data_IF_494138843981
#
_entry.id   IF_494138843981
#
_cell.length_a   1.000
_cell.length_b   1.000
_cell.length_c   1.000
_cell.angle_alpha   90.00
_cell.angle_beta   90.00
_cell.angle_gamma   90.00
#
_symmetry.space_group_name_H-M   'P 1'
#
loop_
_entity.id
_entity.type
_entity.pdbx_description
1 polymer ?
#
# COMPACT_ATOMS: atom_id res chain seq x y z
N UNK A 1 11.54 -26.84 -5.80
CA UNK A 1 11.44 -25.74 -7.04
C UNK A 1 10.61 -26.35 -7.98
N UNK A 2 10.25 -25.42 -7.92
CA UNK A 2 9.01 -24.94 -9.54
C UNK A 2 8.87 -24.24 -10.43
N UNK A 3 8.20 -24.25 -11.48
CA UNK A 3 8.43 -22.80 -12.32
C UNK A 3 8.73 -21.66 -12.51
N UNK A 4 8.54 -21.40 -11.39
CA UNK A 4 8.90 -19.97 -11.20
C UNK A 4 10.38 -19.60 -10.71
N UNK A 5 11.64 -20.61 -10.66
CA UNK A 5 12.64 -20.60 -10.56
C UNK A 5 13.56 -20.05 -11.42
N UNK A 6 12.64 -20.01 -13.11
CA UNK A 6 13.36 -19.10 -13.75
C UNK A 6 12.85 -18.00 -14.45
N UNK A 7 11.97 -17.38 -13.24
CA UNK A 7 11.02 -15.96 -13.77
C UNK A 7 12.31 -14.82 -13.74
N UNK A 8 11.88 -14.01 -14.52
CA UNK A 8 12.72 -12.79 -14.41
C UNK A 8 12.73 -12.13 -12.92
N UNK A 9 11.17 -11.82 -12.97
CA UNK A 9 10.95 -11.05 -11.56
C UNK A 9 11.59 -11.72 -10.23
N UNK A 10 12.47 -11.09 -9.62
CA UNK A 10 13.18 -11.46 -8.06
C UNK A 10 11.59 -11.85 -6.99
N UNK A 11 10.46 -11.42 -7.22
CA UNK A 11 9.69 -11.71 -6.30
C UNK A 11 9.25 -13.06 -6.90
N UNK A 12 8.58 -13.32 -7.79
CA UNK A 12 8.33 -14.69 -8.40
C UNK A 12 9.29 -15.93 -8.04
N UNK A 13 10.73 -15.24 -8.44
CA UNK A 13 11.50 -16.35 -7.80
C UNK A 13 12.04 -16.65 -6.22
N UNK A 14 11.55 -15.23 -5.03
CA UNK A 14 11.11 -16.04 -3.94
C UNK A 14 10.68 -17.11 -3.73
N UNK A 15 9.55 -17.36 -4.29
CA UNK A 15 8.14 -18.88 -4.32
C UNK A 15 8.96 -19.57 -5.40
N UNK A 16 9.72 -19.79 -5.54
CA UNK A 16 10.39 -20.97 -6.84
C UNK A 16 10.45 -22.21 -5.75
N UNK A 17 10.70 -21.82 -4.24
CA UNK A 17 11.03 -23.33 -3.30
C UNK A 17 9.89 -23.66 -2.66
N UNK A 18 8.54 -22.88 -2.49
CA UNK A 18 7.52 -23.04 -1.86
C UNK A 18 7.04 -24.87 -2.56
N UNK A 19 6.38 -25.31 -1.62
CA UNK A 19 5.49 -26.85 -1.66
C UNK A 19 4.53 -26.45 -3.05
N UNK A 20 3.86 -25.27 -2.70
CA UNK A 20 3.00 -24.65 -4.26
C UNK A 20 3.36 -25.08 -5.61
N UNK A 21 3.02 -25.53 -6.86
CA UNK A 21 3.04 -25.52 -8.02
C UNK A 21 2.74 -24.40 -8.49
N UNK A 22 3.27 -23.54 -8.71
CA UNK A 22 3.12 -22.28 -8.91
C UNK A 22 3.15 -22.35 -10.48
N UNK A 23 2.65 -21.69 -11.18
CA UNK A 23 2.66 -20.80 -12.47
C UNK A 23 2.97 -19.67 -12.83
N UNK A 24 3.88 -19.11 -13.50
CA UNK A 24 3.75 -17.90 -13.93
C UNK A 24 2.12 -16.94 -14.42
N UNK A 25 1.88 -16.30 -14.72
CA UNK A 25 0.80 -16.07 -16.12
C UNK A 25 0.94 -16.61 -17.11
N UNK A 26 0.59 -17.16 -17.59
CA UNK A 26 0.86 -18.10 -19.01
C UNK A 26 -0.25 -19.14 -19.26
N UNK A 27 -0.73 -19.18 -20.85
CA UNK A 27 -1.10 -19.37 -21.53
C UNK A 27 -1.90 -21.63 -21.04
N UNK A 28 -0.63 -21.83 -20.70
CA UNK A 28 -0.36 -23.20 -20.56
C UNK A 28 -0.74 -23.02 -18.91
N UNK A 29 -0.88 -22.14 -18.14
CA UNK A 29 -1.35 -22.61 -16.91
C UNK A 29 -3.13 -22.43 -17.05
N UNK A 30 -3.78 -22.04 -17.52
CA UNK A 30 -4.93 -21.71 -18.02
C UNK A 30 -5.33 -22.98 -18.82
N UNK A 31 -4.84 -23.78 -19.61
CA UNK A 31 -4.95 -25.03 -20.34
C UNK A 31 -4.86 -26.11 -19.81
N UNK A 32 -4.07 -26.04 -18.56
CA UNK A 32 -3.91 -27.32 -17.64
C UNK A 32 -4.98 -27.23 -16.38
N UNK A 33 -5.35 -25.66 -16.52
CA UNK A 33 -7.09 -25.68 -15.36
C UNK A 33 -8.19 -26.48 -16.25
N UNK A 34 -8.23 -25.91 -17.63
CA UNK A 34 -9.16 -26.72 -18.23
C UNK A 34 -8.90 -28.17 -18.75
N UNK A 35 -7.92 -28.76 -18.73
CA UNK A 35 -7.34 -30.35 -19.08
C UNK A 35 -7.71 -31.02 -17.85
N UNK A 36 -7.50 -30.12 -16.88
CA UNK A 36 -7.85 -31.14 -15.22
C UNK A 36 -9.03 -30.75 -14.89
N UNK A 37 -10.08 -29.64 -15.57
CA UNK A 37 -11.41 -29.62 -15.12
C UNK A 37 -11.26 -28.40 -13.35
N UNK A 38 -10.12 -28.00 -13.12
CA UNK A 38 -10.19 -27.25 -11.74
C UNK A 38 -10.02 -25.74 -12.06
N UNK A 39 -10.35 -25.00 -11.12
CA UNK A 39 -10.35 -23.66 -10.90
C UNK A 39 -9.16 -23.30 -10.93
N UNK A 40 -8.44 -21.93 -11.05
CA UNK A 40 -7.28 -21.25 -11.08
C UNK A 40 -7.51 -20.09 -9.28
N UNK A 41 -6.24 -20.16 -8.98
CA UNK A 41 -6.24 -18.97 -7.75
C UNK A 41 -4.92 -18.93 -8.59
N UNK A 42 -5.15 -17.59 -8.75
CA UNK A 42 -4.30 -15.92 -8.51
C UNK A 42 -3.91 -15.59 -7.83
N UNK A 43 -2.04 -15.40 -6.84
CA UNK A 43 -1.75 -14.75 -6.04
C UNK A 43 -1.54 -13.43 -6.75
N UNK A 44 -1.68 -12.28 -6.29
CA UNK A 44 -1.03 -10.83 -6.99
C UNK A 44 -0.51 -10.38 -5.85
N UNK A 45 1.09 -10.37 -6.19
CA UNK A 45 1.81 -9.10 -4.62
C UNK A 45 2.98 -8.67 -5.73
N UNK A 46 4.10 -7.94 -5.04
CA UNK A 46 5.14 -7.42 -5.46
C UNK A 46 5.93 -8.13 -4.27
N UNK A 47 7.31 -7.59 -4.88
CA UNK A 47 8.52 -7.71 -3.56
C UNK A 47 8.59 -7.15 -2.56
N UNK A 48 8.34 -5.78 -2.09
CA UNK A 48 8.06 -5.04 -1.33
C UNK A 48 7.09 -5.19 0.04
N UNK A 49 5.37 -6.13 -0.67
CA UNK A 49 4.66 -6.19 0.26
C UNK A 49 4.43 -7.41 1.38
N UNK A 50 4.72 -6.54 2.44
CA UNK A 50 4.41 -7.31 4.06
C UNK A 50 3.77 -8.69 3.86
N UNK A 51 1.93 -8.03 3.84
CA UNK A 51 1.65 -9.32 3.73
C UNK A 51 1.31 -9.94 2.81
N UNK A 52 1.82 -9.75 1.43
CA UNK A 52 2.62 -11.22 0.36
C UNK A 52 3.48 -12.09 1.12
N UNK A 53 4.54 -10.94 2.08
CA UNK A 53 5.41 -12.22 2.91
C UNK A 53 4.52 -13.33 3.80
N UNK A 54 3.82 -12.48 4.62
CA UNK A 54 3.27 -13.06 5.73
C UNK A 54 2.20 -14.34 5.66
N UNK A 55 1.32 -14.12 4.09
CA UNK A 55 0.86 -14.67 3.48
C UNK A 55 1.11 -16.26 2.95
N UNK A 56 2.37 -16.17 2.66
CA UNK A 56 3.87 -16.71 1.80
C UNK A 56 4.06 -17.71 2.86
N UNK A 57 4.74 -17.27 4.15
CA UNK A 57 4.87 -17.76 4.95
C UNK A 57 4.53 -18.64 5.77
N UNK A 58 3.15 -18.25 6.03
CA UNK A 58 1.70 -18.52 6.92
C UNK A 58 0.96 -19.88 6.17
N UNK A 59 1.04 -19.85 4.77
CA UNK A 59 -0.03 -20.42 3.51
C UNK A 59 0.72 -21.17 3.03
N UNK A 60 1.59 -20.29 2.02
CA UNK A 60 2.18 -21.10 0.55
C UNK A 60 3.53 -21.87 0.92
N UNK A 61 4.18 -22.01 2.04
CA UNK A 61 5.29 -22.93 2.61
C UNK A 61 4.70 -24.23 3.29
N UNK A 62 3.55 -23.93 3.51
CA UNK A 62 2.74 -25.48 4.22
C UNK A 62 2.48 -26.61 3.39
N UNK A 63 3.18 -27.90 3.61
CA UNK A 63 3.18 -28.73 2.82
C UNK A 63 2.25 -29.20 3.00
N UNK A 64 1.04 -29.27 3.68
CA UNK A 64 -0.43 -29.31 4.12
C UNK A 64 -0.94 -28.27 3.09
N UNK A 65 -1.15 -26.96 2.91
CA UNK A 65 -2.02 -26.24 2.14
C UNK A 65 -1.10 -26.44 0.52
N UNK A 66 -0.23 -26.58 0.65
CA UNK A 66 0.23 -26.82 -0.89
C UNK A 66 -0.49 -28.08 -1.23
N UNK A 67 -0.74 -29.12 -0.87
CA UNK A 67 -0.97 -30.32 -1.23
C UNK A 67 -2.95 -30.25 -1.86
N UNK A 68 -3.12 -29.15 -0.98
CA UNK A 68 -4.59 -28.67 -1.02
C UNK A 68 -4.77 -28.12 -2.43
N UNK A 69 -3.57 -27.10 -2.45
CA UNK A 69 -3.76 -26.40 -3.52
C UNK A 69 -3.47 -27.14 -4.87
N UNK A 70 -1.98 -27.70 -4.41
CA UNK A 70 -2.03 -28.82 -5.91
C UNK A 70 -2.75 -29.33 -6.56
N UNK A 71 -3.64 -30.44 -5.80
CA UNK A 71 -4.78 -30.84 -6.06
C UNK A 71 -5.86 -30.77 -6.36
N UNK A 72 -6.19 -29.45 -6.23
CA UNK A 72 -7.63 -28.81 -6.61
C UNK A 72 -7.53 -27.44 -7.32
N UNK A 73 -6.20 -26.99 -7.78
CA UNK A 73 -6.75 -25.63 -8.11
C UNK A 73 -5.15 -26.02 -9.31
N UNK A 74 -5.25 -25.10 -10.41
CA UNK A 74 -3.97 -24.66 -10.89
C UNK A 74 -3.54 -23.02 -9.84
N UNK A 75 -2.66 -23.08 -9.70
CA UNK A 75 -2.12 -22.16 -8.66
C UNK A 75 -1.19 -21.29 -9.63
N UNK A 76 -1.31 -19.83 -9.88
CA UNK A 76 -0.42 -18.85 -10.70
C UNK A 76 0.07 -17.54 -9.61
N UNK A 77 1.19 -17.41 -9.66
CA UNK A 77 1.96 -16.20 -8.81
C UNK A 77 1.79 -15.07 -9.87
N UNK A 78 1.66 -13.54 -9.57
CA UNK A 78 1.55 -12.44 -10.86
C UNK A 78 2.22 -11.46 -9.60
N UNK A 79 3.60 -10.93 -10.14
CA UNK A 79 4.09 -9.88 -9.89
C UNK A 79 3.79 -8.33 -10.63
N UNK A 80 3.08 -7.82 -9.48
CA UNK A 80 2.38 -6.28 -10.16
C UNK A 80 3.29 -5.44 -10.82
N UNK A 81 4.49 -5.78 -10.30
CA UNK A 81 5.19 -4.66 -10.57
C UNK A 81 5.79 -5.43 -12.87
N UNK A 82 5.66 -6.14 -13.07
CA UNK A 82 5.99 -6.89 -14.34
C UNK A 82 4.68 -6.57 -15.37
N UNK A 83 3.10 -6.70 -14.29
CA UNK A 83 2.11 -7.16 -14.95
C UNK A 83 0.63 -5.73 -14.35
N UNK A 84 1.18 -4.34 -14.03
CA UNK A 84 0.86 -4.05 -13.69
C UNK A 84 -0.94 -3.48 -14.69
N UNK A 85 -1.09 -4.12 -15.76
CA UNK A 85 -1.99 -4.30 -16.23
C UNK A 85 -3.40 -5.01 -15.54
N UNK A 86 -2.47 -6.16 -15.79
CA UNK A 86 -3.80 -7.44 -14.43
C UNK A 86 -4.23 -7.30 -13.64
N UNK A 87 -3.16 -6.03 -12.64
CA UNK A 87 -3.17 -5.94 -11.23
C UNK A 87 -4.04 -4.90 -11.33
N UNK A 88 -4.47 -3.95 -12.25
CA UNK A 88 -5.41 -2.87 -12.21
C UNK A 88 -6.60 -3.41 -12.46
N UNK A 89 -6.99 -4.59 -13.71
CA UNK A 89 -8.04 -4.70 -13.76
C UNK A 89 -9.00 -5.59 -12.42
N UNK A 90 -7.58 -6.48 -11.88
CA UNK A 90 -8.25 -7.70 -10.73
C UNK A 90 -8.68 -6.60 -9.34
N UNK A 91 -7.90 -5.23 -9.02
CA UNK A 91 -8.29 -4.60 -8.05
C UNK A 91 -9.09 -3.46 -8.51
N UNK A 92 -9.48 -3.09 -9.20
CA UNK A 92 -11.13 -2.44 -10.01
C UNK A 92 -11.99 -3.67 -9.70
N UNK A 93 -11.99 -5.01 -9.85
CA UNK A 93 -12.73 -5.75 -9.38
C UNK A 93 -13.19 -6.11 -8.20
N UNK A 94 -12.03 -6.42 -7.37
CA UNK A 94 -12.17 -6.07 -5.56
C UNK A 94 -12.86 -4.92 -5.35
N UNK A 95 -12.27 -3.50 -5.87
CA UNK A 95 -13.10 -2.46 -5.32
C UNK A 95 -14.42 -2.44 -5.56
N UNK A 96 -15.01 -3.04 -6.61
CA UNK A 96 -16.15 -2.87 -6.95
C UNK A 96 -17.22 -3.54 -6.57
N UNK A 97 -16.77 -4.58 -5.58
CA UNK A 97 -17.62 -5.99 -5.22
C UNK A 97 -17.34 -5.30 -3.60
N UNK A 98 -16.33 -5.22 -2.99
CA UNK A 98 -15.48 -5.09 -1.63
C UNK A 98 -15.62 -3.56 -1.17
N UNK A 99 -15.99 -2.09 -2.07
CA UNK A 99 -15.83 -1.45 -1.49
C UNK A 99 -14.28 -0.51 -0.96
N UNK A 100 -12.67 -1.91 -1.16
CA UNK A 100 -11.72 -1.63 -0.51
C UNK A 100 -10.91 -2.93 -1.51
N UNK A 101 -9.53 -2.55 -1.24
CA UNK A 101 -8.95 -3.22 -2.05
C UNK A 101 -7.25 -3.53 -1.48
N UNK A 102 -6.64 -4.02 -1.83
CA UNK A 102 -5.64 -4.34 -1.02
C UNK A 102 -4.28 -5.28 -1.53
N UNK A 103 -2.63 -6.16 -1.05
CA UNK A 103 -2.24 -7.00 -1.76
C UNK A 103 -2.49 -7.45 0.07
N UNK A 104 -1.86 -8.88 -0.12
CA UNK A 104 -1.58 -9.32 -1.48
C UNK A 104 -3.69 -10.05 -2.23
N UNK A 105 -3.38 -10.14 -3.45
CA UNK A 105 -4.45 -10.40 -3.93
C UNK A 105 -4.97 -11.68 -4.33
N UNK A 106 -6.18 -12.24 -3.56
CA UNK A 106 -6.41 -13.39 -3.66
C UNK A 106 -7.69 -13.55 -4.84
N UNK A 107 -7.24 -13.96 -5.82
CA UNK A 107 -8.05 -14.13 -6.85
C UNK A 107 -8.66 -15.23 -7.60
N UNK A 108 -9.84 -15.93 -7.39
CA UNK A 108 -10.35 -17.28 -7.63
C UNK A 108 -11.35 -17.14 -8.72
N UNK A 109 -10.20 -17.62 -10.16
CA UNK A 109 -10.78 -17.47 -11.75
C UNK A 109 -11.11 -18.98 -12.54
N UNK A 110 -12.38 -19.05 -12.88
CA UNK A 110 -12.88 -19.95 -13.75
C UNK A 110 -11.57 -19.82 -15.15
N UNK A 111 -11.99 -20.86 -16.14
CA UNK A 111 -10.98 -20.83 -17.56
C UNK A 111 -11.27 -19.30 -18.45
N UNK A 112 -11.63 -18.87 -18.15
CA UNK A 112 -11.92 -17.64 -19.02
C UNK A 112 -11.74 -16.74 -18.62
N UNK A 113 -10.98 -16.54 -17.56
CA UNK A 113 -10.16 -15.76 -16.35
C UNK A 113 -11.12 -14.74 -15.76
N UNK A 114 -12.13 -14.80 -15.78
CA UNK A 114 -13.34 -14.51 -14.82
C UNK A 114 -13.34 -14.57 -13.60
N UNK A 115 -13.18 -13.53 -13.06
CA UNK A 115 -13.06 -13.51 -11.10
C UNK A 115 -14.70 -14.25 -10.72
N UNK A 116 -14.46 -15.34 -10.05
CA UNK A 116 -16.07 -15.72 -9.20
C UNK A 116 -15.94 -15.50 -7.62
N UNK A 117 -14.63 -15.42 -7.38
CA UNK A 117 -14.45 -15.23 -5.79
C UNK A 117 -13.13 -13.73 -6.06
N UNK A 118 -13.67 -12.56 -4.74
CA UNK A 118 -11.44 -11.96 -4.16
C UNK A 118 -11.84 -11.89 -3.05
N UNK A 119 -10.40 -11.85 -2.73
CA UNK A 119 -10.53 -11.49 -1.50
C UNK A 119 -8.59 -10.73 -1.62
N UNK A 120 -8.66 -10.15 -0.11
CA UNK A 120 -7.12 -9.86 0.13
C UNK A 120 -6.66 -10.94 0.78
N UNK A 121 -5.94 -10.04 2.23
CA UNK A 121 -5.18 -11.63 2.72
C UNK A 121 -6.12 -12.41 3.44
N UNK A 122 -5.75 -14.01 3.47
CA UNK A 122 -6.46 -14.93 4.00
C UNK A 122 -6.05 -15.79 5.09
N UNK A 123 -6.22 -15.55 6.10
CA UNK A 123 -5.04 -16.45 7.24
C UNK A 123 -5.27 -17.30 7.55
N UNK A 124 -3.94 -18.16 7.90
CA UNK A 124 -3.94 -19.97 7.76
C UNK A 124 -5.27 -20.23 8.49
N UNK A 125 -5.48 -19.45 9.52
CA UNK A 125 -6.39 -20.15 11.02
C UNK A 125 -7.88 -19.04 10.64
N UNK A 126 -9.12 -19.57 10.82
CA UNK A 126 -10.31 -18.94 11.21
C UNK A 126 -9.87 -17.84 12.25
N UNK A 127 -10.03 -16.62 12.16
CA UNK A 127 -9.70 -15.99 13.43
C UNK A 127 -10.46 -14.72 13.04
N UNK A 128 -11.04 -14.06 13.85
CA UNK A 128 -12.35 -12.69 13.87
C UNK A 128 -13.16 -12.83 12.94
N UNK A 129 -13.71 -13.57 12.65
CA UNK A 129 -14.39 -13.90 11.85
C UNK A 129 -14.24 -14.11 10.28
N UNK A 130 -13.03 -14.12 10.14
CA UNK A 130 -12.86 -14.12 9.03
C UNK A 130 -12.60 -15.59 8.72
N UNK A 131 -13.06 -16.45 7.81
CA UNK A 131 -12.62 -18.04 7.43
C UNK A 131 -11.13 -18.14 6.80
N UNK A 132 -10.01 -19.10 7.39
CA UNK A 132 -8.65 -19.46 6.84
C UNK A 132 -8.72 -19.85 5.06
N UNK A 133 -7.64 -19.45 5.17
CA UNK A 133 -7.29 -19.61 3.19
C UNK A 133 -7.49 -21.17 2.97
N UNK A 134 -7.73 -21.92 3.95
CA UNK A 134 -7.95 -23.94 3.73
C UNK A 134 -9.34 -23.83 3.62
N UNK A 135 -10.23 -23.09 4.95
CA UNK A 135 -11.78 -23.14 4.13
C UNK A 135 -11.62 -22.83 3.28
N UNK A 136 -11.54 -21.31 2.53
CA UNK A 136 -12.37 -20.53 1.33
C UNK A 136 -11.72 -21.61 0.29
N UNK A 137 -10.45 -22.01 -0.17
CA UNK A 137 -10.10 -22.95 -1.03
C UNK A 137 -11.46 -24.39 -1.02
N UNK A 138 -10.86 -24.85 0.29
CA UNK A 138 -12.29 -26.05 0.15
C UNK A 138 -13.90 -26.06 0.07
N UNK A 139 -14.11 -24.63 0.27
CA UNK A 139 -15.38 -23.96 0.12
C UNK A 139 -15.99 -23.61 -1.39
N UNK A 140 -14.76 -23.05 -2.23
CA UNK A 140 -14.95 -22.50 -3.44
C UNK A 140 -15.06 -24.12 -4.59
N UNK A 141 -13.76 -24.67 -4.13
CA UNK A 141 -14.23 -25.85 -4.76
C UNK A 141 -14.87 -27.10 -4.65
N UNK A 142 -15.32 -27.44 -3.78
CA UNK A 142 -16.87 -27.41 -3.76
C UNK A 142 -18.02 -26.85 -4.28
N UNK A 143 -18.25 -25.58 -4.70
CA UNK A 143 -19.31 -24.60 -5.29
C UNK A 143 -18.19 -24.93 -6.22
N UNK A 144 -17.61 -25.31 -7.03
CA UNK A 144 -16.84 -25.53 -8.34
C UNK A 144 -17.29 -27.19 -8.82
N UNK A 145 -17.46 -27.68 -7.96
CA UNK A 145 -17.63 -29.30 -8.29
C UNK A 145 -19.70 -29.48 -8.37
N UNK A 146 -20.04 -28.54 -7.27
CA UNK A 146 -21.70 -29.76 -7.42
C UNK A 146 -22.65 -27.79 -8.18
N UNK A 147 -22.04 -26.66 -8.18
CA UNK A 147 -22.41 -25.57 -8.31
C UNK A 147 -22.06 -25.09 -9.28
N UNK A 148 -21.50 -25.33 -10.37
CA UNK A 148 -21.06 -24.50 -11.24
C UNK A 148 -22.13 -23.26 -12.25
N UNK A 149 -22.87 -23.24 -12.37
CA UNK A 149 -23.93 -22.18 -12.48
C UNK A 149 -23.55 -20.67 -11.31
N UNK A 150 -23.68 -21.26 -10.05
CA UNK A 150 -23.19 -19.99 -9.26
C UNK A 150 -22.10 -19.05 -9.56
N UNK A 151 -21.15 -20.39 -9.69
CA UNK A 151 -19.59 -19.84 -10.36
C UNK A 151 -19.80 -18.83 -11.42
N UNK A 152 -20.92 -19.47 -12.53
CA UNK A 152 -20.96 -18.48 -13.60
C UNK A 152 -21.87 -16.91 -13.38
N UNK A 153 -22.54 -17.59 -12.71
CA UNK A 153 -23.65 -15.81 -12.06
C UNK A 153 -22.58 -15.18 -11.30
N UNK A 154 -21.75 -15.45 -10.31
CA UNK A 154 -20.88 -15.06 -9.32
C UNK A 154 -19.65 -13.78 -10.74
N UNK A 155 -19.12 -14.88 -12.03
CA UNK A 155 -18.38 -14.23 -12.39
C UNK A 155 -18.95 -13.52 -13.38
N UNK A 156 -20.27 -13.48 -14.27
CA UNK A 156 -20.91 -12.61 -14.62
C UNK A 156 -20.91 -11.10 -13.90
N UNK A 157 -21.38 -11.43 -11.97
CA UNK A 157 -21.99 -10.35 -11.44
C UNK A 157 -21.14 -9.30 -11.32
N UNK A 158 -19.80 -10.08 -10.87
CA UNK A 158 -18.39 -9.25 -10.47
C UNK A 158 -18.13 -8.33 -12.10
N UNK A 159 -17.89 -8.86 -13.38
CA UNK A 159 -17.52 -8.47 -14.84
C UNK A 159 -18.64 -7.38 -14.89
N UNK A 160 -19.90 -7.42 -14.51
CA UNK A 160 -20.66 -6.43 -14.57
C UNK A 160 -20.53 -4.88 -13.46
N UNK A 161 -20.60 -5.66 -12.70
CA UNK A 161 -19.93 -3.91 -11.62
C UNK A 161 -18.84 -3.99 -12.23
N UNK A 162 -17.81 -4.39 -12.15
CA UNK A 162 -16.62 -3.50 -13.24
C UNK A 162 -17.04 -2.65 -13.82
N UNK A 163 -17.64 -3.10 -15.41
CA UNK A 163 -18.26 -2.80 -16.43
C UNK A 163 -18.97 -1.32 -16.00
N UNK A 164 -19.66 -1.64 -14.79
CA UNK A 164 -20.49 -0.23 -14.71
C UNK A 164 -19.41 0.65 -13.39
N UNK A 165 -18.48 0.38 -12.88
CA UNK A 165 -17.18 0.84 -12.24
C UNK A 165 -16.25 1.95 -13.34
N UNK A 166 -16.09 1.32 -14.14
CA UNK A 166 -15.65 1.72 -15.21
C UNK A 166 -16.88 2.76 -15.75
N UNK A 167 -16.41 4.41 -15.25
CA UNK A 167 -16.92 5.27 -15.95
C UNK A 167 -16.76 5.35 -17.58
N UNK A 168 -17.95 5.67 -17.99
CA UNK A 168 -17.73 5.78 -19.50
C UNK A 168 -16.27 6.42 -19.83
N UNK A 169 -15.27 5.60 -20.65
CA UNK A 169 -14.30 6.84 -21.30
C UNK A 169 -14.62 8.00 -21.48
N UNK A 170 -14.28 9.13 -20.80
CA UNK A 170 -14.93 10.51 -21.26
C UNK A 170 -14.48 10.67 -22.96
N UNK A 171 -15.95 11.04 -23.40
CA UNK A 171 -15.32 11.00 -25.16
C UNK A 171 -14.31 12.15 -25.54
N UNK A 172 -13.41 12.54 -24.71
CA UNK A 172 -12.44 13.13 -25.02
C UNK A 172 -12.77 14.51 -23.98
N UNK A 173 -14.03 14.88 -23.98
CA UNK A 173 -14.48 16.25 -23.22
C UNK A 173 -13.89 16.52 -21.68
N UNK A 174 -12.89 17.43 -22.02
CA UNK A 174 -12.80 18.45 -20.18
C UNK A 174 -13.71 18.28 -19.57
N UNK A 175 -13.86 17.74 -18.41
CA UNK A 175 -15.28 17.98 -17.36
C UNK A 175 -15.43 19.01 -17.17
N UNK A 176 -16.60 19.69 -17.11
CA UNK A 176 -16.96 20.95 -16.92
C UNK A 176 -17.29 21.14 -15.64
N UNK A 177 -16.95 22.34 -15.09
CA UNK A 177 -16.54 23.54 -14.16
C UNK A 177 -17.64 23.36 -12.85
N UNK A 178 -18.88 21.95 -13.14
CA UNK A 178 -19.88 21.83 -12.22
C UNK A 178 -19.50 20.70 -11.88
N UNK A 179 -18.61 19.58 -12.38
CA UNK A 179 -18.34 18.60 -11.88
C UNK A 179 -17.19 18.85 -10.72
N UNK A 180 -16.08 19.84 -11.10
CA UNK A 180 -15.20 20.34 -10.32
C UNK A 180 -15.87 21.12 -8.89
N UNK A 181 -16.56 21.25 -9.33
CA UNK A 181 -17.20 22.03 -7.53
C UNK A 181 -18.27 20.92 -7.01
N UNK A 182 -18.32 20.10 -8.13
CA UNK A 182 -18.88 18.59 -7.40
C UNK A 182 -17.95 17.68 -6.11
N UNK A 183 -16.86 17.66 -7.01
CA UNK A 183 -15.34 17.32 -6.52
C UNK A 183 -15.08 17.78 -5.61
N UNK A 184 -15.05 19.11 -5.50
CA UNK A 184 -14.39 19.99 -3.84
C UNK A 184 -15.49 19.33 -2.76
N UNK A 185 -16.95 19.69 -3.08
CA UNK A 185 -17.79 19.62 -2.16
C UNK A 185 -17.98 18.05 -1.48
N UNK A 186 -17.77 17.01 -2.10
CA UNK A 186 -17.38 15.71 -1.74
C UNK A 186 -16.33 15.64 -1.21
N UNK A 187 -14.76 16.16 -1.59
CA UNK A 187 -13.91 15.95 -0.65
C UNK A 187 -14.15 16.64 0.68
N UNK A 188 -14.52 18.07 0.45
CA UNK A 188 -14.65 18.98 1.98
C UNK A 188 -15.24 18.26 2.55
N UNK A 189 -16.36 17.20 2.06
CA UNK A 189 -17.50 16.45 3.54
C UNK A 189 -16.46 14.89 3.91
N UNK A 190 -15.79 14.70 3.39
CA UNK A 190 -14.88 13.58 3.78
C UNK A 190 -13.28 14.14 4.16
N UNK A 191 -13.21 15.38 4.43
CA UNK A 191 -11.72 15.83 5.13
C UNK A 191 -11.68 15.70 6.54
N UNK A 192 -10.81 15.10 7.15
CA UNK A 192 -10.40 14.81 8.63
C UNK A 192 -9.39 16.16 9.07
N UNK A 193 -10.34 17.35 9.37
CA UNK A 193 -10.02 18.42 10.28
C UNK A 193 -9.15 18.59 10.80
N UNK A 194 -9.11 17.35 11.72
CA UNK A 194 -7.99 17.32 13.01
C UNK A 194 -6.94 16.44 12.58
N UNK A 195 -6.69 15.33 12.02
CA UNK A 195 -5.73 14.51 11.36
C UNK A 195 -4.98 15.04 10.19
N UNK A 196 -6.19 15.97 9.15
CA UNK A 196 -5.69 16.05 7.70
C UNK A 196 -5.71 14.56 6.96
N UNK A 197 -6.53 14.90 5.92
CA UNK A 197 -6.08 13.63 5.05
C UNK A 197 -7.64 13.32 4.30
N UNK A 198 -8.07 12.15 3.96
CA UNK A 198 -9.38 11.89 3.97
C UNK A 198 -10.00 10.82 4.12
N UNK A 199 -11.23 10.69 5.19
CA UNK A 199 -12.02 9.46 5.72
C UNK A 199 -10.76 8.74 6.88
N UNK A 200 -11.06 7.91 7.50
CA UNK A 200 -10.31 7.82 8.80
C UNK A 200 -9.16 6.40 8.44
N UNK A 201 -9.12 5.53 8.56
CA UNK A 201 -8.62 4.29 8.47
C UNK A 201 -8.65 2.99 6.90
N UNK A 202 -7.71 3.10 6.58
CA UNK A 202 -6.37 3.35 6.37
C UNK A 202 -6.29 4.66 6.16
N UNK A 203 -4.96 5.39 6.24
CA UNK A 203 -5.08 6.52 5.16
C UNK A 203 -4.19 6.89 4.85
N UNK A 204 -4.40 6.97 3.17
CA UNK A 204 -3.32 6.91 2.31
C UNK A 204 -2.86 8.76 2.08
N UNK A 205 -1.97 9.25 1.55
CA UNK A 205 -0.93 10.08 1.08
C UNK A 205 -2.26 11.17 -0.28
N UNK A 206 -2.80 10.53 -0.99
CA UNK A 206 -3.84 10.57 -1.79
C UNK A 206 -3.32 11.87 -2.67
N UNK A 207 -2.02 12.20 -2.89
CA UNK A 207 -1.46 13.64 -3.55
C UNK A 207 -2.56 14.16 -4.23
N UNK A 208 -2.74 13.51 -5.56
CA UNK A 208 -3.91 13.92 -6.87
C UNK A 208 -5.15 14.55 -6.15
N UNK A 209 -5.57 14.42 -4.68
CA UNK A 209 -6.35 15.25 -4.46
C UNK A 209 -5.85 16.52 -4.10
N UNK A 210 -4.70 16.77 -3.68
CA UNK A 210 -4.01 17.67 -2.71
C UNK A 210 -4.04 18.78 -4.37
N UNK A 211 -3.29 18.01 -5.55
CA UNK A 211 -3.02 18.62 -6.65
C UNK A 211 -4.48 19.17 -7.08
N UNK A 212 -5.28 18.97 -7.26
CA UNK A 212 -6.90 19.55 -7.53
C UNK A 212 -7.15 20.48 -6.67
N UNK A 213 -7.21 20.31 -5.52
CA UNK A 213 -7.91 21.57 -4.62
C UNK A 213 -6.79 22.92 -5.01
N UNK A 214 -5.31 22.35 -4.79
CA UNK A 214 -4.43 23.62 -4.99
C UNK A 214 -4.78 24.33 -6.63
N UNK A 215 -5.20 24.04 -7.49
CA UNK A 215 -5.36 23.81 -8.83
C UNK A 215 -7.38 24.77 -8.95
N UNK A 216 -8.12 24.09 -7.97
CA UNK A 216 -9.12 24.67 -7.26
C UNK A 216 -9.29 25.47 -7.44
N UNK A 217 -8.11 26.08 -5.99
CA UNK A 217 -7.80 27.06 -5.54
C UNK A 217 -7.39 28.28 -6.59
N UNK A 218 -7.17 28.17 -7.17
CA UNK A 218 -6.17 28.86 -8.17
C UNK A 218 -7.27 29.49 -9.26
N UNK A 219 -8.20 29.00 -9.37
CA UNK A 219 -9.94 28.76 -9.55
C UNK A 219 -10.55 30.61 -9.05
N UNK A 220 -9.86 30.51 -7.84
CA UNK A 220 -10.90 31.92 -7.16
C UNK A 220 -11.91 31.32 -6.17
N UNK A 221 -12.27 29.89 -6.13
CA UNK A 221 -13.29 29.24 -5.19
C UNK A 221 -12.50 28.85 -4.11
N UNK A 222 -13.33 29.52 -2.57
CA UNK A 222 -13.32 27.94 -2.21
C UNK A 222 -11.44 28.32 -1.45
N UNK A 223 -10.51 29.27 -1.75
CA UNK A 223 -9.07 29.47 -1.77
C UNK A 223 -8.97 28.82 -0.51
N UNK A 224 -9.27 29.67 0.51
CA UNK A 224 -8.63 29.79 1.59
C UNK A 224 -8.92 28.04 2.12
N UNK A 225 -10.21 27.27 2.60
CA UNK A 225 -10.86 26.51 2.78
C UNK A 225 -9.64 25.09 1.95
N UNK A 226 -9.68 25.66 0.51
CA UNK A 226 -9.05 24.56 -0.30
C UNK A 226 -7.32 24.16 0.32
N UNK A 227 -6.84 25.64 0.28
CA UNK A 227 -5.86 25.43 0.64
C UNK A 227 -5.05 25.32 2.35
N UNK A 228 -6.29 25.47 3.02
CA UNK A 228 -5.81 25.01 4.71
C UNK A 228 -6.31 23.24 4.53
N UNK A 229 -7.02 22.33 3.74
CA UNK A 229 -6.91 20.71 3.50
C UNK A 229 -5.66 20.72 3.10
N UNK A 230 -4.46 20.83 1.98
CA UNK A 230 -3.76 20.80 1.52
C UNK A 230 -2.85 21.37 3.09
N UNK A 231 -2.61 22.38 3.29
CA UNK A 231 -2.01 22.67 4.23
C UNK A 231 -1.77 21.64 5.63
N UNK A 232 -2.88 21.40 6.25
CA UNK A 232 -3.55 20.70 7.30
C UNK A 232 -2.93 18.78 7.12
N UNK A 233 -3.29 18.71 5.83
CA UNK A 233 -2.63 17.36 5.26
C UNK A 233 -1.19 16.56 5.32
N UNK A 234 -0.56 17.94 4.31
CA UNK A 234 0.80 17.72 4.28
C UNK A 234 1.93 17.69 5.84
N UNK A 235 1.26 18.81 6.44
CA UNK A 235 1.84 18.68 7.41
C UNK A 235 1.61 17.80 8.49
N UNK A 236 0.76 17.06 8.54
CA UNK A 236 0.35 15.67 9.60
C UNK A 236 0.85 14.14 8.50
N UNK A 237 1.17 14.53 7.51
CA UNK A 237 2.01 13.92 6.93
C UNK A 237 3.71 13.45 7.20
N UNK A 238 4.19 14.88 7.09
CA UNK A 238 5.50 15.33 7.61
C UNK A 238 5.65 14.78 9.17
N UNK A 239 4.33 15.32 10.16
CA UNK A 239 4.70 14.95 11.04
C UNK A 239 4.71 13.57 11.98
N UNK A 240 3.98 13.32 10.74
CA UNK A 240 3.60 11.53 11.46
C UNK A 240 4.53 10.85 11.14
N UNK A 241 4.31 9.35 11.97
CA UNK A 241 4.84 8.24 11.75
C UNK A 241 5.26 7.76 10.15
N UNK A 242 4.49 8.30 9.62
CA UNK A 242 4.78 8.26 7.57
C UNK A 242 5.79 8.64 7.56
N UNK A 243 6.32 9.73 7.74
CA UNK A 243 7.77 10.25 7.56
C UNK A 243 8.50 9.28 8.14
N UNK A 244 10.04 8.98 7.60
CA UNK A 244 11.30 8.08 7.96
C UNK A 244 12.09 9.79 8.47
N UNK A 245 11.40 9.83 10.24
CA UNK A 245 12.28 11.17 10.14
C UNK A 245 13.67 11.31 10.53
N UNK A 246 14.56 9.75 10.56
CA UNK A 246 15.80 9.49 10.38
C UNK A 246 16.53 9.15 9.01
N UNK A 247 15.78 8.15 8.41
CA UNK A 247 16.57 8.25 6.72
C UNK A 247 15.80 8.80 5.75
N UNK A 248 15.05 9.88 6.07
CA UNK A 248 14.25 10.69 5.21
C UNK A 248 12.99 9.95 4.29
N UNK A 249 12.04 10.80 3.27
CA UNK A 249 11.45 10.23 2.86
C UNK A 249 10.26 9.24 3.05
N UNK A 250 9.01 9.03 2.67
CA UNK A 250 7.86 8.68 3.38
C UNK A 250 7.43 6.79 2.92
N UNK A 251 6.84 6.14 3.67
CA UNK A 251 6.09 5.37 3.74
C UNK A 251 5.71 5.16 3.17
N UNK A 252 4.37 4.16 2.50
CA UNK A 252 3.27 4.29 1.48
C UNK A 252 1.48 4.98 2.24
N UNK A 253 1.20 4.53 3.56
CA UNK A 253 0.17 4.92 4.13
C UNK A 253 0.23 4.25 5.55
N UNK A 254 -0.61 4.66 6.11
CA UNK A 254 -1.02 4.50 7.56
C UNK A 254 -1.79 3.76 7.95
N UNK A 255 -1.91 3.06 8.73
CA UNK A 255 -3.05 1.70 9.01
C UNK A 255 -3.85 2.70 10.09
N UNK A 256 -3.49 3.49 10.81
CA UNK A 256 -4.57 4.36 11.61
C UNK A 256 -4.96 5.99 11.11
N UNK A 257 -5.66 6.95 11.70
CA UNK A 257 -5.91 8.22 11.08
C UNK A 257 -5.66 9.06 11.84
N UNK A 258 -4.58 9.09 12.50
CA UNK A 258 -3.57 9.90 12.91
C UNK A 258 -1.93 10.00 12.48
N UNK A 259 -2.12 9.32 11.20
CA UNK A 259 -0.62 8.90 10.55
C UNK A 259 0.67 8.13 10.90
N UNK A 260 0.32 7.75 12.42
CA UNK A 260 1.58 7.44 13.21
C UNK A 260 2.10 6.21 12.71
N UNK A 261 1.19 4.88 12.58
CA UNK A 261 1.44 3.73 12.64
C UNK A 261 1.62 3.58 11.11
N UNK A 262 2.93 3.39 10.42
CA UNK A 262 2.73 3.32 8.53
C UNK A 262 3.08 1.84 8.21
N UNK A 263 2.81 1.39 6.97
CA UNK A 263 3.48 0.47 6.41
C UNK A 263 4.59 0.54 5.95
N UNK A 264 5.17 0.15 6.42
CA UNK A 264 6.41 0.44 6.13
C UNK A 264 7.28 0.66 5.00
N UNK A 265 6.89 -0.45 4.23
CA UNK A 265 7.40 0.11 2.26
C UNK A 265 7.50 1.54 1.92
N UNK A 266 8.49 1.55 1.82
CA UNK A 266 8.68 2.77 0.40
C UNK A 266 8.69 2.98 -1.03
N UNK A 267 7.83 3.50 -1.52
CA UNK A 267 7.82 3.07 -2.78
C UNK A 267 8.29 4.55 -4.12
N UNK A 268 8.73 4.25 -5.13
CA UNK A 268 9.34 5.44 -5.96
C UNK A 268 8.33 6.54 -6.50
N UNK A 269 7.07 5.58 -6.53
CA UNK A 269 6.21 6.56 -7.18
C UNK A 269 5.22 7.29 -6.20
N UNK A 270 5.97 7.04 -5.19
CA UNK A 270 4.98 7.50 -3.93
C UNK A 270 5.80 8.55 -3.48
N UNK A 271 6.99 8.52 -3.32
CA UNK A 271 8.31 9.86 -3.51
C UNK A 271 8.20 10.75 -4.24
N UNK A 272 7.40 10.16 -5.91
CA UNK A 272 7.71 11.11 -6.30
C UNK A 272 6.25 12.17 -6.55
N UNK A 273 4.85 11.42 -6.24
CA UNK A 273 4.33 12.12 -6.25
C UNK A 273 4.06 13.06 -5.04
N UNK A 274 4.33 12.75 -3.88
CA UNK A 274 4.79 13.72 -2.53
C UNK A 274 5.35 15.03 -2.87
N UNK A 275 6.46 14.55 -3.46
CA UNK A 275 7.84 15.93 -3.95
C UNK A 275 6.83 16.38 -4.79
N UNK A 276 6.19 16.29 -6.10
CA UNK A 276 5.55 16.71 -7.28
C UNK A 276 4.51 18.27 -5.86
N UNK A 277 3.71 17.46 -5.43
CA UNK A 277 2.64 18.33 -4.63
C UNK A 277 3.27 19.00 -3.96
N UNK A 278 4.23 18.69 -3.05
CA UNK A 278 5.13 19.42 -1.85
C UNK A 278 5.92 20.59 -3.22
N UNK A 279 6.31 20.78 -3.81
CA UNK A 279 6.49 21.70 -4.96
C UNK A 279 5.19 22.72 -5.51
N UNK A 280 4.17 22.05 -5.49
CA UNK A 280 3.23 22.72 -5.74
C UNK A 280 2.84 23.45 -4.18
N UNK A 281 2.73 23.06 -3.46
CA UNK A 281 2.47 23.61 -2.12
C UNK A 281 2.98 24.41 -1.89
N UNK A 282 4.17 24.31 -1.72
CA UNK A 282 5.44 25.72 -1.58
C UNK A 282 5.10 26.93 -2.37
N UNK A 283 4.74 26.77 -4.11
CA UNK A 283 4.91 27.59 -4.63
C UNK A 283 3.17 28.35 -4.64
N UNK A 284 2.74 27.92 -4.01
CA UNK A 284 0.86 28.36 -3.34
C UNK A 284 0.87 29.11 -2.38
N UNK A 285 1.69 28.13 -1.19
CA UNK A 285 1.51 28.92 -0.13
C UNK A 285 2.63 29.29 0.22
N UNK A 286 4.12 29.21 0.17
CA UNK A 286 5.29 29.92 0.66
C UNK A 286 5.70 29.56 1.99
N UNK A 287 4.98 28.13 2.56
CA UNK A 287 5.92 28.04 3.53
C UNK A 287 7.10 27.03 3.54
N UNK A 288 8.00 27.41 3.87
CA UNK A 288 9.48 26.49 4.21
C UNK A 288 9.42 25.10 4.40
N UNK A 289 8.43 24.21 5.27
CA UNK A 289 8.07 23.38 5.41
C UNK A 289 7.60 22.62 3.96
N UNK A 290 6.96 22.84 3.07
CA UNK A 290 6.93 22.10 1.96
C UNK A 290 8.07 22.14 1.03
N UNK A 291 9.16 22.96 1.28
CA UNK A 291 10.63 22.90 0.23
C UNK A 291 11.48 21.75 1.03
N UNK A 292 10.85 21.58 2.15
CA UNK A 292 12.37 20.53 3.77
C UNK A 292 11.63 19.59 2.96
N UNK A 293 10.20 18.94 2.59
CA UNK A 293 9.68 18.15 2.63
C UNK A 293 10.59 17.50 1.16
N UNK A 294 10.44 18.68 0.01
CA UNK A 294 11.17 18.14 -1.58
C UNK A 294 12.01 18.07 -1.40
N UNK A 295 13.14 18.35 -0.32
CA UNK A 295 14.82 18.25 -0.22
C UNK A 295 14.48 16.95 0.41
N UNK A 296 14.20 16.48 1.43
CA UNK A 296 14.15 15.40 2.49
C UNK A 296 13.78 14.34 0.99
N UNK A 297 12.77 14.55 0.00
CA UNK A 297 12.55 13.22 -0.81
C UNK A 297 13.88 12.97 -1.44
N UNK A 298 14.41 14.04 -2.08
CA UNK A 298 15.60 14.12 -2.90
C UNK A 298 17.14 13.34 -2.43
N UNK A 299 16.97 14.06 -1.15
CA UNK A 299 18.08 13.04 -0.50
C UNK A 299 18.03 11.91 -0.52
N UNK A 300 16.50 11.28 0.05
CA UNK A 300 16.45 9.69 -0.01
C UNK A 300 16.69 9.27 -1.37
N UNK A 301 16.06 9.64 -2.09
CA UNK A 301 15.84 8.95 -3.71
C UNK A 301 17.97 8.94 -3.96
N UNK A 302 18.03 10.14 -3.87
CA UNK A 302 19.28 9.83 -4.65
C UNK A 302 20.43 9.35 -3.56
N UNK A 303 20.23 8.98 -2.14
CA UNK A 303 21.54 8.06 -1.47
C UNK A 303 20.55 6.38 -1.52
N UNK A 304 19.32 6.48 -1.40
CA UNK A 304 19.06 4.93 -1.10
C UNK A 304 18.24 4.37 -2.63
N UNK A 305 17.32 4.61 -3.11
CA UNK A 305 17.23 4.54 -4.02
C UNK A 305 17.60 4.68 -5.61
N UNK A 306 19.08 5.13 -5.25
CA UNK A 306 19.59 5.22 -6.51
C UNK A 306 20.34 4.16 -6.80
N UNK A 307 20.21 3.70 -8.40
CA UNK A 307 21.11 2.05 -8.46
C UNK A 307 22.25 2.89 -9.49
N UNK A 308 23.24 2.70 -8.68
CA UNK A 308 24.89 2.88 -8.90
C UNK A 308 25.12 2.14 -10.57
N UNK A 309 24.14 1.75 -11.36
CA UNK A 309 24.52 1.77 -13.00
C UNK A 309 23.48 2.78 -13.50
N UNK A 310 22.82 3.70 -12.62
CA UNK A 310 21.78 4.40 -13.24
C UNK A 310 20.45 4.15 -13.13
N UNK A 311 19.49 5.28 -12.75
CA UNK A 311 17.98 5.19 -13.05
C UNK A 311 17.65 5.16 -10.86
N UNK A 312 16.13 4.39 -11.05
CA UNK A 312 16.10 4.28 -9.38
C UNK A 312 15.34 3.14 -9.42
N UNK A 313 15.74 2.08 -7.97
CA UNK A 313 14.97 1.55 -7.92
C UNK A 313 13.56 1.36 -7.32
N UNK A 314 12.47 0.67 -7.72
CA UNK A 314 10.54 0.76 -7.48
C UNK A 314 10.38 1.06 -6.42
N UNK A 315 10.88 0.81 -5.23
CA UNK A 315 10.81 0.63 -3.98
C UNK A 315 11.84 0.34 -2.93
N UNK A 316 11.70 0.37 -1.85
CA UNK A 316 12.00 -0.21 -0.59
C UNK A 316 11.27 -0.82 0.32
N UNK A 317 11.44 -2.82 0.72
CA UNK A 317 10.96 -3.42 1.27
C UNK A 317 10.63 -3.16 2.80
N UNK A 318 9.24 -3.31 3.27
CA UNK A 318 8.61 -2.97 4.69
C UNK A 318 9.17 -3.81 5.84
N UNK A 319 9.93 -5.21 5.35
CA UNK A 319 10.53 -6.33 6.13
C UNK A 319 12.23 -5.75 5.92
N UNK A 320 12.64 -6.00 7.13
CA UNK A 320 13.92 -6.27 7.89
C UNK A 320 14.67 -7.04 8.95
N UNK A 321 15.18 -8.08 8.05
CA UNK A 321 15.09 -9.63 9.12
C UNK A 321 13.93 -10.15 8.92
N UNK A 322 13.10 -9.74 8.03
CA UNK A 322 11.62 -10.66 7.91
C UNK A 322 11.05 -10.26 9.62
N UNK A 323 11.09 -9.41 9.91
CA UNK A 323 10.30 -8.22 10.99
C UNK A 323 9.95 -6.96 10.29
N UNK A 324 8.52 -6.70 9.81
CA UNK A 324 7.90 -5.50 9.27
C UNK A 324 8.59 -4.23 10.60
N UNK A 325 8.90 -2.97 10.14
CA UNK A 325 9.36 -1.80 10.42
C UNK A 325 10.64 -2.25 11.31
N UNK A 326 11.16 -2.85 11.68
CA UNK A 326 12.42 -3.42 12.95
C UNK A 326 13.49 -2.09 12.56
N UNK A 327 13.41 -1.41 11.57
CA UNK A 327 14.73 -0.18 11.08
C UNK A 327 14.38 0.82 11.33
N UNK A 328 12.83 1.13 11.45
CA UNK A 328 11.86 2.06 11.77
C UNK A 328 11.45 2.60 13.24
N UNK A 329 11.52 1.30 14.34
CA UNK A 329 10.95 1.39 15.73
C UNK A 329 12.31 1.22 16.48
N UNK A 330 12.17 2.50 17.82
CA UNK A 330 12.98 2.37 18.27
C UNK A 330 13.10 2.08 19.84
N UNK A 331 13.71 1.62 20.67
CA UNK A 331 13.33 1.67 21.87
C UNK A 331 14.02 2.81 22.32
N UNK A 332 14.02 3.81 23.46
CA UNK A 332 14.24 4.89 24.47
C UNK A 332 15.55 4.53 24.63
N UNK A 333 16.33 3.16 24.95
CA UNK A 333 17.49 2.78 25.73
C UNK A 333 18.53 2.52 24.21
N UNK A 334 17.81 2.06 23.10
CA UNK A 334 18.65 2.12 21.76
C UNK A 334 18.66 3.82 21.21
N UNK A 335 17.91 4.87 21.00
CA UNK A 335 18.20 6.08 20.96
C UNK A 335 19.45 6.68 21.90
N UNK A 336 19.46 6.82 22.89
CA UNK A 336 20.34 6.58 24.13
C UNK A 336 21.97 6.46 23.83
N UNK A 337 21.31 5.33 23.21
CA UNK A 337 23.22 4.52 22.85
C UNK A 337 23.77 5.24 21.70
N UNK A 338 22.84 5.34 20.59
CA UNK A 338 23.19 6.15 19.15
C UNK A 338 23.59 7.28 19.37
N UNK A 339 22.57 7.98 19.93
CA UNK A 339 23.25 9.58 20.71
C UNK A 339 24.75 9.44 21.54
N UNK A 340 24.30 8.45 22.01
CA UNK A 340 26.36 8.95 22.98
C UNK A 340 27.20 7.98 21.83
N UNK A 341 27.05 7.21 21.15
CA UNK A 341 27.90 6.90 19.97
C UNK A 341 28.18 7.40 19.19
N UNK A 342 27.25 8.73 18.68
CA UNK A 342 27.83 10.13 17.83
C UNK A 342 28.28 11.25 18.31
N UNK A 343 28.39 11.20 19.81
CA UNK A 343 28.52 11.96 20.51
C UNK A 343 27.70 13.20 21.19
N UNK A 344 26.18 12.33 20.66
CA UNK A 344 25.06 13.79 20.81
C UNK A 344 24.97 13.64 21.97
N UNK A 345 25.35 12.83 23.26
CA UNK A 345 24.35 12.54 24.41
C UNK A 345 24.06 13.77 25.23
N UNK A 346 23.90 15.05 25.13
CA UNK A 346 23.62 15.92 25.27
C UNK A 346 22.86 16.50 25.00
N UNK A 347 22.22 16.18 23.69
CA UNK A 347 21.07 16.11 23.05
C UNK A 347 19.86 15.46 23.42
N UNK A 348 19.71 14.21 23.74
CA UNK A 348 19.02 13.17 23.94
C UNK A 348 18.03 13.79 24.77
N UNK A 349 17.22 14.39 25.68
CA UNK A 349 16.22 15.31 26.12
C UNK A 349 15.62 15.50 25.21
N UNK A 350 16.14 16.54 24.60
CA UNK A 350 15.56 17.34 23.56
C UNK A 350 14.81 16.28 22.49
N UNK A 351 15.87 15.42 21.97
CA UNK A 351 15.33 15.31 20.67
C UNK A 351 14.08 14.11 20.97
N UNK A 352 13.97 13.30 22.76
CA UNK A 352 13.31 12.62 22.90
C UNK A 352 11.89 13.48 23.18
N UNK A 353 12.12 14.60 23.54
CA UNK A 353 10.70 16.01 23.17
C UNK A 353 10.20 15.75 22.16
N UNK A 354 11.02 16.11 21.00
CA UNK A 354 10.64 16.62 19.60
C UNK A 354 10.27 15.22 19.02
N UNK A 355 11.04 14.20 19.13
CA UNK A 355 10.08 13.12 18.48
C UNK A 355 8.81 11.89 19.40
N UNK A 356 8.89 12.85 20.59
CA UNK A 356 7.69 11.83 20.84
C UNK A 356 8.30 10.74 21.82
N UNK A 357 9.64 10.45 22.31
CA UNK A 357 10.15 8.96 22.48
C UNK A 357 9.80 9.33 24.36
N UNK A 358 9.06 8.07 24.58
CA UNK A 358 9.00 7.58 25.78
C UNK A 358 9.15 6.40 26.24
N UNK A 359 9.68 5.94 26.98
CA UNK A 359 10.32 4.86 28.18
C UNK A 359 8.96 3.71 27.94
N UNK A 360 8.02 3.76 27.39
CA UNK A 360 6.63 2.79 27.05
C UNK A 360 6.47 2.81 25.52
N UNK A 361 7.43 3.62 24.82
CA UNK A 361 6.97 3.99 23.22
C UNK A 361 5.69 4.18 23.29
N UNK A 362 4.93 4.30 21.81
CA UNK A 362 4.15 4.44 21.14
C UNK A 362 3.11 3.56 19.84
N UNK A 363 3.83 2.22 19.84
CA UNK A 363 3.86 0.87 19.37
C UNK A 363 4.71 0.00 19.69
N UNK A 364 3.95 -0.90 20.31
CA UNK A 364 4.63 -2.45 20.96
C UNK A 364 6.01 -2.03 21.97
N UNK A 365 5.92 -1.22 22.74
CA UNK A 365 6.51 -1.27 23.58
C UNK A 365 8.35 -0.50 23.15
N UNK A 366 7.85 0.12 21.68
CA UNK A 366 9.05 0.81 20.99
C UNK A 366 8.45 2.26 20.31
N UNK A 367 9.10 3.12 20.17
CA UNK A 367 8.77 4.30 19.31
C UNK A 367 8.68 4.14 18.13
N UNK A 368 7.69 4.55 17.21
CA UNK A 368 8.07 5.28 15.81
C UNK A 368 8.27 7.00 15.72
N UNK A 369 9.16 7.26 15.78
CA UNK A 369 9.14 8.52 15.68
C UNK A 369 8.14 9.49 15.24
N UNK A 370 7.79 10.59 15.65
CA UNK A 370 7.02 11.37 15.10
C UNK A 370 7.30 13.06 15.47
N UNK A 371 7.08 14.00 15.03
CA UNK A 371 6.88 15.54 15.39
C UNK A 371 5.79 15.60 16.09
N UNK A 372 5.03 16.86 16.90
CA UNK A 372 4.14 17.17 16.99
C UNK A 372 3.02 16.71 17.97
N UNK A 373 3.74 15.84 18.62
CA UNK A 373 3.14 15.40 20.93
C UNK A 373 3.24 16.55 21.73
N UNK A 374 4.58 17.47 21.14
CA UNK A 374 5.26 18.55 21.92
C UNK A 374 4.64 19.57 21.10
N UNK A 375 3.79 20.99 21.80
CA UNK A 375 3.80 22.34 21.53
C UNK A 375 4.86 23.18 21.57
N UNK A 376 4.67 24.02 19.99
CA UNK A 376 6.03 25.23 20.30
C UNK A 376 7.57 24.39 19.65
N UNK A 377 7.55 23.37 18.72
CA UNK A 377 8.79 23.52 17.97
C UNK A 377 8.54 23.41 16.36
N UNK A 378 8.06 24.54 16.48
CA UNK A 378 7.39 25.29 14.64
C UNK A 378 8.58 26.07 14.26
N UNK A 379 10.09 25.86 14.69
CA UNK A 379 10.95 26.71 14.41
C UNK A 379 11.73 25.90 13.11
N UNK A 380 11.86 26.61 11.94
CA UNK A 380 12.75 25.72 11.08
C UNK A 380 14.45 25.85 11.81
N UNK A 381 14.69 26.61 12.40
CA UNK A 381 16.25 26.25 12.77
C UNK A 381 16.15 25.35 14.20
N UNK A 382 14.96 24.48 14.20
CA UNK A 382 14.86 22.82 14.88
C UNK A 382 14.80 22.36 14.31
N UNK A 383 14.52 22.48 12.84
CA UNK A 383 14.57 20.96 11.71
C UNK A 383 15.90 21.21 11.55
#
# INVERSE_FOLDING_TARGET
MNRLANASSPYLRQHADNPVDWWPWCDEAFEEAKRRNVPIFLSIGYATCHWCHVMAHESFESDQTAALMNRDWVNIKLDREERPDLDAIYMAALQATQGNGGWPMSVFLDHEKRPFFLATYLPPENRFGRPSFTTVLTKLKEVWDNSRNEITANATAITEALERSEAPRGDGHVPDLALADLAYRQLAARFDATHGGLGTRPKFPTTHVYDFLMRYAARGKETHDSLAMVSTTLQRIHDGGIHDHVGGGFHRYSTDQEWLLPHFEKMLYDQAQILATSVEAWQCLRDPLYRAIGEDILRYLSHDLRNPEGGFYSGEDADSEGEEGKFYVWTEAEIDTALADAGLADHAAELKRVYGVTAGGNWEGKTILTRGLAPGLEDPATE
#
